data_IF_486851120259
#
_entry.id   IF_486851120259
#
_cell.length_a   1.000
_cell.length_b   1.000
_cell.length_c   1.000
_cell.angle_alpha   90.00
_cell.angle_beta   90.00
_cell.angle_gamma   90.00
#
_symmetry.space_group_name_H-M   'P 1'
#
loop_
_entity.id
_entity.type
_entity.pdbx_description
1 polymer ?
#
# COMPACT_ATOMS: atom_id res chain seq x y z
N UNK A 1 -18.93 2.00 -10.16
CA UNK A 1 -20.02 1.02 -10.15
C UNK A 1 -19.33 -0.22 -10.99
N UNK A 2 -19.42 -1.40 -10.78
CA UNK A 2 -18.66 -2.51 -11.90
C UNK A 2 -20.05 -2.56 -12.79
N UNK A 3 -20.23 -2.45 -13.97
CA UNK A 3 -20.90 -3.39 -14.81
C UNK A 3 -21.41 -4.92 -14.64
N UNK A 4 -22.65 -4.62 -14.69
CA UNK A 4 -23.35 -6.01 -14.53
C UNK A 4 -22.81 -7.28 -15.67
N UNK A 5 -22.73 -6.77 -16.44
CA UNK A 5 -21.86 -7.97 -17.59
C UNK A 5 -20.57 -8.63 -17.20
N UNK A 6 -19.86 -7.60 -16.48
CA UNK A 6 -18.93 -8.19 -15.98
C UNK A 6 -18.44 -8.59 -14.76
N UNK A 7 -19.43 -8.34 -13.50
CA UNK A 7 -20.42 -9.68 -12.55
C UNK A 7 -20.26 -10.84 -13.31
N UNK A 8 -21.26 -10.49 -14.24
CA UNK A 8 -21.88 -11.94 -14.58
C UNK A 8 -20.67 -13.05 -15.11
N UNK A 9 -19.94 -12.38 -16.18
CA UNK A 9 -18.38 -12.85 -16.55
C UNK A 9 -17.75 -13.21 -15.19
N UNK A 10 -17.15 -12.50 -14.35
CA UNK A 10 -16.18 -13.13 -13.76
C UNK A 10 -17.30 -14.09 -12.50
N UNK A 11 -18.46 -14.57 -11.95
CA UNK A 11 -19.03 -14.92 -11.85
C UNK A 11 -19.09 -16.56 -12.24
N UNK A 12 -19.22 -16.41 -13.58
CA UNK A 12 -19.08 -17.60 -14.81
C UNK A 12 -17.62 -18.79 -14.24
N UNK A 13 -16.68 -18.23 -13.71
CA UNK A 13 -15.69 -18.71 -13.20
C UNK A 13 -15.32 -19.70 -12.21
N UNK A 14 -16.51 -19.68 -11.52
CA UNK A 14 -16.88 -20.59 -9.85
C UNK A 14 -17.64 -21.18 -10.05
N UNK A 15 -17.86 -22.44 -9.32
CA UNK A 15 -19.09 -23.11 -9.53
C UNK A 15 -20.30 -22.63 -8.61
N UNK A 16 -21.61 -23.20 -9.12
CA UNK A 16 -22.63 -22.40 -8.69
C UNK A 16 -22.67 -22.50 -7.10
N UNK A 17 -22.54 -23.59 -6.50
CA UNK A 17 -22.48 -23.53 -4.64
C UNK A 17 -21.46 -22.66 -4.49
N UNK A 18 -20.56 -21.89 -5.25
CA UNK A 18 -19.11 -20.85 -4.99
C UNK A 18 -19.39 -19.33 -5.12
N UNK A 19 -20.37 -19.31 -5.98
CA UNK A 19 -20.60 -17.96 -6.38
C UNK A 19 -21.77 -17.10 -5.47
N UNK A 20 -22.41 -17.18 -4.65
CA UNK A 20 -23.02 -16.64 -3.36
C UNK A 20 -21.76 -16.07 -2.41
N UNK A 21 -20.40 -17.01 -1.82
CA UNK A 21 -19.61 -16.76 -1.54
C UNK A 21 -18.17 -15.85 -2.17
N UNK A 22 -18.03 -15.31 -3.76
CA UNK A 22 -17.87 -14.74 -4.62
C UNK A 22 -18.49 -13.32 -4.59
N UNK A 23 -19.73 -13.46 -4.57
CA UNK A 23 -20.61 -12.68 -4.55
C UNK A 23 -20.15 -11.28 -3.27
N UNK A 24 -20.77 -12.04 -1.99
CA UNK A 24 -19.94 -11.51 -0.87
C UNK A 24 -18.75 -11.04 -0.67
N UNK A 25 -17.38 -11.43 -1.29
CA UNK A 25 -16.13 -11.09 -1.63
C UNK A 25 -16.19 -9.61 -2.10
N UNK A 26 -16.56 -9.75 -3.36
CA UNK A 26 -17.59 -8.57 -4.53
C UNK A 26 -17.46 -7.47 -3.29
N UNK A 27 -18.46 -7.91 -2.77
CA UNK A 27 -19.29 -6.67 -2.01
C UNK A 27 -18.70 -6.27 -0.94
N UNK A 28 -17.36 -6.57 -0.46
CA UNK A 28 -16.70 -6.07 0.17
C UNK A 28 -15.73 -5.73 -0.12
N UNK A 29 -14.82 -5.52 -1.34
CA UNK A 29 -14.41 -4.97 -1.98
C UNK A 29 -14.59 -3.22 -2.39
N UNK A 30 -13.86 -2.33 -1.61
CA UNK A 30 -13.69 -1.37 -2.17
C UNK A 30 -12.75 -0.62 -3.12
N UNK A 31 -13.81 -0.01 -4.43
CA UNK A 31 -12.87 0.00 -5.53
C UNK A 31 -12.75 1.34 -6.00
N UNK A 32 -11.49 1.81 -6.37
CA UNK A 32 -10.79 2.89 -6.73
C UNK A 32 -10.87 3.22 -8.14
N UNK A 33 -11.70 3.93 -8.62
CA UNK A 33 -11.66 4.43 -9.85
C UNK A 33 -10.63 5.38 -10.39
N UNK A 34 -10.25 5.06 -11.38
CA UNK A 34 -9.52 6.67 -11.69
C UNK A 34 -9.21 7.98 -11.41
N UNK A 35 -10.74 8.49 -11.31
CA UNK A 35 -10.73 9.69 -10.95
C UNK A 35 -10.85 10.06 -9.49
N UNK A 36 -11.25 8.69 -8.69
CA UNK A 36 -11.07 8.95 -6.96
C UNK A 36 -9.76 8.45 -6.15
N UNK A 37 -8.79 7.77 -7.36
CA UNK A 37 -8.03 7.75 -7.30
C UNK A 37 -6.88 8.38 -7.51
N UNK A 38 -7.35 9.87 -7.89
CA UNK A 38 -6.25 10.69 -8.07
C UNK A 38 -6.70 11.98 -6.96
N UNK A 39 -7.81 11.96 -6.45
CA UNK A 39 -8.03 12.47 -5.03
C UNK A 39 -7.50 12.05 -3.95
N UNK A 40 -7.28 10.55 -4.85
CA UNK A 40 -6.70 9.88 -3.20
C UNK A 40 -5.05 10.32 -2.65
N UNK A 41 -4.54 10.62 -4.26
CA UNK A 41 -3.27 10.70 -4.31
C UNK A 41 -2.97 12.71 -3.82
N UNK A 42 -3.74 13.04 -4.40
CA UNK A 42 -4.16 14.70 -3.86
C UNK A 42 -3.94 14.77 -2.29
N UNK A 43 -4.84 13.99 -1.18
CA UNK A 43 -4.87 13.80 -0.28
C UNK A 43 -3.94 13.14 0.54
N UNK A 44 -3.50 12.05 0.14
CA UNK A 44 -1.75 11.60 0.50
C UNK A 44 -0.56 12.63 0.33
N UNK A 45 -0.84 13.41 -0.70
CA UNK A 45 -0.21 14.50 -1.51
C UNK A 45 0.18 15.87 0.01
N UNK A 46 -1.30 16.43 0.83
CA UNK A 46 -1.23 16.92 1.82
C UNK A 46 -1.09 16.71 2.89
N UNK A 47 -1.09 14.85 3.40
CA UNK A 47 -0.70 14.18 4.44
C UNK A 47 0.66 14.40 4.45
N UNK A 48 1.37 14.25 3.32
CA UNK A 48 3.23 14.06 3.02
C UNK A 48 3.25 15.50 3.65
N UNK A 49 3.01 16.63 2.53
CA UNK A 49 3.52 17.81 2.84
C UNK A 49 3.41 18.23 4.94
N UNK A 50 2.45 17.89 5.29
CA UNK A 50 1.97 18.02 6.78
C UNK A 50 3.02 16.95 7.50
N UNK A 51 3.39 16.10 6.62
CA UNK A 51 4.93 15.56 7.56
C UNK A 51 6.33 16.00 7.67
N UNK A 52 6.36 16.07 6.25
CA UNK A 52 7.31 16.73 5.88
C UNK A 52 7.52 18.07 6.88
N UNK A 53 6.99 18.77 6.95
CA UNK A 53 6.35 20.31 7.58
C UNK A 53 7.02 19.85 8.89
N UNK A 54 5.63 18.68 9.57
CA UNK A 54 6.26 19.04 11.02
C UNK A 54 7.78 17.85 11.36
N UNK A 55 8.40 17.50 10.34
CA UNK A 55 10.46 17.00 10.54
C UNK A 55 10.99 18.61 10.22
N UNK A 56 10.45 19.43 9.94
CA UNK A 56 11.26 20.50 9.31
C UNK A 56 11.95 20.75 8.03
N UNK A 57 11.40 19.85 6.81
CA UNK A 57 11.27 20.15 5.95
C UNK A 57 10.79 20.96 4.93
N UNK A 58 11.23 22.01 4.26
CA UNK A 58 10.86 22.66 3.04
C UNK A 58 9.59 21.87 2.21
N UNK A 59 8.64 22.21 2.40
CA UNK A 59 7.23 21.20 1.85
C UNK A 59 6.57 21.99 1.10
N UNK A 60 6.70 23.52 0.86
CA UNK A 60 6.70 24.46 0.13
C UNK A 60 7.39 24.06 -1.36
N UNK A 61 8.95 24.66 -1.38
CA UNK A 61 9.92 24.02 -2.44
C UNK A 61 10.32 22.31 -2.60
N UNK A 62 9.61 21.48 -1.93
CA UNK A 62 10.16 20.31 -1.55
C UNK A 62 12.09 20.23 -2.46
N UNK A 63 12.53 21.11 -2.19
CA UNK A 63 14.21 21.07 -2.71
C UNK A 63 14.69 20.17 -1.63
N UNK A 64 14.36 19.79 -0.51
CA UNK A 64 15.13 18.83 0.00
C UNK A 64 14.54 17.55 0.55
N UNK A 65 13.88 17.04 -0.95
CA UNK A 65 12.87 15.86 -0.66
C UNK A 65 13.65 15.10 -2.02
N UNK A 66 13.50 13.50 -2.45
CA UNK A 66 13.73 13.03 -3.15
C UNK A 66 12.71 11.73 -3.62
N UNK A 67 12.04 12.09 -4.63
CA UNK A 67 10.82 10.69 -4.62
C UNK A 67 11.75 10.18 -5.74
N UNK A 68 11.25 8.86 -4.75
CA UNK A 68 11.09 7.53 -5.70
C UNK A 68 10.32 6.96 -6.01
N UNK A 69 10.47 6.07 -7.29
CA UNK A 69 9.39 5.31 -7.93
C UNK A 69 10.18 3.84 -7.54
N UNK A 70 11.35 3.63 -7.13
CA UNK A 70 12.30 2.21 -7.02
C UNK A 70 11.48 2.10 -5.38
N UNK A 71 11.95 0.78 -5.54
CA UNK A 71 11.68 -0.39 -4.13
C UNK A 71 9.92 -0.37 -4.06
N UNK A 72 9.90 -0.11 -4.94
CA UNK A 72 8.14 -0.99 -5.87
C UNK A 72 7.83 -1.96 -6.66
N UNK A 73 6.86 -2.66 -6.32
CA UNK A 73 6.99 -3.75 -7.74
C UNK A 73 5.66 -2.75 -9.19
N UNK A 74 5.35 -3.52 -9.70
CA UNK A 74 4.90 -3.36 -11.21
C UNK A 74 3.68 -2.05 -11.27
N UNK A 75 2.73 -2.10 -9.88
CA UNK A 75 1.81 -0.81 -9.56
C UNK A 75 3.14 0.42 -8.87
N UNK A 76 3.74 0.45 -8.65
CA UNK A 76 4.16 1.98 -7.75
C UNK A 76 4.85 2.85 -8.75
N UNK A 77 5.33 1.29 -10.07
CA UNK A 77 5.59 2.40 -11.05
C UNK A 77 4.54 3.46 -12.01
N UNK A 78 3.64 2.76 -11.87
CA UNK A 78 2.00 3.35 -12.17
C UNK A 78 2.00 4.81 -11.25
N UNK A 79 1.55 4.29 -10.25
CA UNK A 79 1.14 5.15 -8.60
C UNK A 79 2.08 6.46 -8.81
N UNK A 80 3.34 6.30 -9.18
CA UNK A 80 4.29 7.26 -8.89
C UNK A 80 4.13 8.45 -10.21
N UNK A 81 3.36 8.05 -11.26
CA UNK A 81 3.42 8.58 -12.42
C UNK A 81 2.14 9.41 -12.23
N UNK A 82 0.79 8.31 -11.43
CA UNK A 82 -0.35 8.87 -10.84
C UNK A 82 -0.59 10.36 -10.48
N UNK A 83 1.05 9.93 -9.47
CA UNK A 83 0.73 11.08 -7.88
C UNK A 83 1.42 12.47 -8.41
N UNK A 84 2.60 11.81 -9.36
CA UNK A 84 3.07 13.03 -10.25
C UNK A 84 2.11 14.42 -10.55
N UNK A 85 1.75 13.43 -11.76
CA UNK A 85 0.80 14.22 -12.72
C UNK A 85 -0.78 14.92 -11.52
N UNK A 86 -1.25 13.93 -10.49
CA UNK A 86 -2.01 14.69 -9.54
C UNK A 86 -1.59 15.39 -9.04
N UNK A 87 -0.67 16.24 -8.73
CA UNK A 87 0.29 17.03 -7.79
C UNK A 87 0.97 18.06 -8.40
N UNK A 88 1.23 18.20 -9.91
CA UNK A 88 1.96 18.68 -10.64
C UNK A 88 3.44 18.84 -10.38
N UNK A 89 3.92 17.79 -9.80
CA UNK A 89 5.10 17.80 -9.44
C UNK A 89 6.09 17.47 -10.89
N UNK A 90 7.16 18.13 -11.06
CA UNK A 90 8.45 18.04 -12.22
C UNK A 90 9.12 16.24 -12.21
N UNK A 91 8.95 15.69 -13.14
CA UNK A 91 9.85 14.56 -13.62
C UNK A 91 11.42 14.90 -13.01
N UNK A 92 11.53 15.83 -13.01
CA UNK A 92 12.96 15.86 -12.56
C UNK A 92 13.83 15.73 -11.12
N UNK A 93 12.15 15.95 -10.03
CA UNK A 93 12.13 15.56 -8.94
C UNK A 93 12.47 14.35 -8.38
N UNK A 94 12.04 13.11 -9.35
CA UNK A 94 12.01 11.79 -9.09
C UNK A 94 13.35 11.63 -9.70
N UNK A 95 13.91 11.02 -8.81
CA UNK A 95 15.57 10.14 -8.71
C UNK A 95 15.33 8.78 -9.40
N UNK A 96 16.02 8.22 -9.86
CA UNK A 96 15.79 6.79 -10.26
C UNK A 96 17.26 6.21 -9.33
N UNK A 97 17.16 4.87 -9.26
CA UNK A 97 17.94 4.10 -8.08
C UNK A 97 19.44 4.37 -8.15
N UNK A 98 19.69 4.40 -9.53
CA UNK A 98 21.13 4.99 -9.74
C UNK A 98 21.84 5.84 -8.97
N UNK A 99 20.73 7.07 -9.64
CA UNK A 99 21.08 8.71 -9.15
C UNK A 99 21.30 8.42 -7.70
N UNK A 100 19.92 7.63 -7.20
CA UNK A 100 20.36 7.74 -5.52
C UNK A 100 21.90 7.04 -5.42
N UNK A 101 22.31 5.98 -5.68
CA UNK A 101 23.66 5.05 -5.58
C UNK A 101 24.54 6.52 -5.70
N UNK A 102 24.71 6.41 -6.97
CA UNK A 102 25.50 7.86 -7.40
C UNK A 102 26.04 8.76 -7.09
N UNK A 103 24.78 8.99 -5.62
CA UNK A 103 24.62 10.16 -4.93
C UNK A 103 25.15 10.22 -3.72
N UNK A 104 24.50 8.62 -3.20
CA UNK A 104 25.37 8.13 -1.91
C UNK A 104 26.98 7.64 -1.92
N UNK A 105 27.22 7.77 -3.02
CA UNK A 105 29.06 7.27 -3.09
C UNK A 105 29.47 8.75 -3.42
N UNK A 106 29.84 9.55 -4.20
CA UNK A 106 29.51 10.92 -4.54
C UNK A 106 30.03 11.62 -3.18
N UNK A 107 28.87 11.38 -2.12
CA UNK A 107 28.54 12.32 -0.67
C UNK A 107 27.81 11.59 -0.03
N UNK A 108 28.05 10.56 1.07
CA UNK A 108 27.74 9.60 1.95
C UNK A 108 26.75 11.10 3.05
N UNK A 109 27.33 11.65 3.25
CA UNK A 109 25.93 12.72 3.83
C UNK A 109 25.25 13.69 2.87
N UNK A 110 24.50 13.58 1.92
CA UNK A 110 24.00 14.32 0.79
C UNK A 110 22.60 13.87 1.27
N UNK A 111 22.14 12.51 1.68
CA UNK A 111 20.63 12.38 2.46
C UNK A 111 20.87 12.65 3.84
N UNK A 112 21.57 13.25 4.84
CA UNK A 112 21.55 13.57 6.41
C UNK A 112 20.65 14.47 6.10
N UNK A 113 20.19 15.35 5.59
CA UNK A 113 19.66 16.91 5.46
C UNK A 113 18.17 16.59 4.49
N UNK A 114 17.99 15.29 3.65
CA UNK A 114 16.92 15.02 2.86
C UNK A 114 15.85 14.17 3.49
N UNK A 115 14.74 14.09 2.84
CA UNK A 115 13.64 13.18 2.83
C UNK A 115 13.66 12.16 1.43
N UNK A 116 13.63 10.98 1.78
CA UNK A 116 13.18 10.05 0.57
C UNK A 116 11.59 9.74 0.84
N UNK A 117 10.96 9.94 -0.39
CA UNK A 117 9.57 9.87 -0.31
C UNK A 117 9.63 8.18 -1.68
N UNK A 118 8.66 7.02 -1.41
CA UNK A 118 8.45 5.95 -1.34
C UNK A 118 7.00 5.54 -1.86
N UNK A 119 6.62 5.58 -3.47
CA UNK A 119 5.13 5.87 -3.15
C UNK A 119 4.52 4.34 -4.37
N UNK A 120 3.89 3.56 -3.54
CA UNK A 120 2.88 2.58 -3.76
C UNK A 120 1.11 2.40 -3.71
N UNK A 121 0.92 1.38 -4.51
CA UNK A 121 -0.63 1.77 -4.25
C UNK A 121 -1.53 1.09 -3.18
N UNK A 122 -0.41 -0.01 -2.81
CA UNK A 122 -1.35 -0.91 -2.02
C UNK A 122 0.03 -1.23 -1.41
N UNK A 123 0.30 -1.60 0.28
CA UNK A 123 1.28 -2.07 1.50
C UNK A 123 0.31 -3.10 2.21
N UNK A 124 0.58 -4.18 1.83
CA UNK A 124 -0.23 -5.74 2.29
C UNK A 124 0.98 -5.58 3.76
N UNK A 125 1.88 -6.43 3.69
CA UNK A 125 2.86 -6.70 5.04
C UNK A 125 4.00 -6.10 5.28
N UNK A 126 4.32 -4.56 4.01
CA UNK A 126 5.38 -4.72 3.70
C UNK A 126 6.98 -5.55 3.81
N UNK A 127 6.56 -6.66 3.46
CA UNK A 127 7.45 -7.85 3.38
C UNK A 127 8.82 -7.82 1.95
N UNK A 128 8.13 -6.64 0.85
CA UNK A 128 8.79 -6.14 -0.45
C UNK A 128 9.78 -5.53 -0.09
N UNK A 129 9.06 -4.46 0.59
CA UNK A 129 10.16 -3.14 1.07
C UNK A 129 11.41 -3.80 2.22
N UNK A 130 10.77 -4.74 3.37
CA UNK A 130 11.71 -5.12 4.21
C UNK A 130 12.27 -6.31 3.91
N UNK A 131 12.28 -7.19 2.91
CA UNK A 131 12.90 -8.27 3.17
C UNK A 131 13.55 -8.31 1.23
N UNK A 132 12.85 -8.20 0.71
CA UNK A 132 13.29 -8.26 -0.95
C UNK A 132 14.43 -7.13 -1.43
N UNK A 133 14.20 -5.63 -0.64
CA UNK A 133 14.88 -4.46 -0.96
C UNK A 133 15.93 -4.49 0.37
N UNK A 134 15.17 -3.73 1.42
CA UNK A 134 15.80 -3.44 2.56
C UNK A 134 17.14 -4.83 2.90
N UNK A 135 16.73 -5.91 3.31
CA UNK A 135 17.42 -7.36 4.16
C UNK A 135 18.34 -8.07 2.82
N UNK A 136 18.15 -7.48 1.50
CA UNK A 136 19.12 -8.50 0.60
C UNK A 136 20.48 -7.25 -0.38
N UNK A 137 20.20 -5.95 -0.30
CA UNK A 137 20.85 -5.10 -1.14
C UNK A 137 21.50 -4.07 0.25
N UNK A 138 22.93 -4.49 -0.20
CA UNK A 138 24.06 -3.12 0.79
C UNK A 138 23.70 -1.81 -0.02
N UNK A 139 23.48 -1.82 -1.01
CA UNK A 139 23.14 -0.78 -1.75
C UNK A 139 21.55 0.23 -1.34
N UNK A 140 20.41 -0.66 -0.89
CA UNK A 140 19.10 -0.35 -0.77
C UNK A 140 19.47 0.08 0.58
N UNK A 141 20.82 -0.78 1.77
CA UNK A 141 20.68 -0.06 2.81
C UNK A 141 21.11 1.28 3.30
N UNK A 142 22.33 0.81 2.12
CA UNK A 142 22.91 2.43 1.98
C UNK A 142 22.67 3.90 1.84
N UNK A 143 21.52 3.49 0.70
CA UNK A 143 20.59 4.54 0.24
C UNK A 143 19.83 4.96 1.38
N UNK A 144 18.71 4.38 1.50
CA UNK A 144 17.81 4.18 2.64
C UNK A 144 18.50 4.76 4.37
N UNK A 145 19.30 4.27 4.46
CA UNK A 145 19.60 4.93 6.18
C UNK A 145 21.04 5.90 5.72
N UNK A 146 20.62 6.68 4.83
CA UNK A 146 21.87 7.98 4.55
C UNK A 146 20.76 8.71 4.51
N UNK A 147 19.31 8.83 4.27
CA UNK A 147 18.59 9.83 4.51
C UNK A 147 17.59 10.27 6.18
N UNK A 148 17.94 11.64 6.14
CA UNK A 148 17.40 11.95 7.35
C UNK A 148 15.97 11.11 7.92
N UNK A 149 15.02 10.89 6.90
CA UNK A 149 13.69 10.69 7.14
C UNK A 149 13.07 9.74 5.53
N UNK A 150 12.70 8.98 5.88
CA UNK A 150 12.10 8.15 4.90
C UNK A 150 10.48 7.60 4.76
N UNK A 151 9.76 8.24 3.71
CA UNK A 151 8.53 8.06 3.94
C UNK A 151 7.60 7.36 3.12
N UNK A 152 7.10 6.19 3.46
CA UNK A 152 6.78 5.15 2.68
C UNK A 152 4.98 5.65 2.81
N UNK A 153 4.74 6.23 1.20
CA UNK A 153 3.90 6.74 0.66
C UNK A 153 2.66 5.79 -0.01
N UNK A 154 1.75 5.45 0.66
CA UNK A 154 0.85 4.62 -0.08
C UNK A 154 -0.91 5.07 -0.10
N UNK A 155 -1.72 4.41 -1.02
CA UNK A 155 -3.09 4.66 -1.45
C UNK A 155 -3.78 3.92 -0.03
N UNK A 156 -3.61 2.40 0.15
CA UNK A 156 -3.97 1.91 1.10
C UNK A 156 -3.05 1.15 2.17
N UNK A 157 -3.09 0.55 3.25
CA UNK A 157 -1.78 0.03 4.01
C UNK A 157 -2.66 -1.15 4.93
N UNK A 158 -1.98 -2.68 4.39
CA UNK A 158 -3.09 -3.33 5.93
C UNK A 158 -2.27 -2.83 7.21
N UNK A 159 -3.02 -3.64 8.15
CA UNK A 159 -2.58 -3.42 10.00
C UNK A 159 -1.28 -3.89 9.80
N UNK A 160 -1.03 -5.38 8.95
CA UNK A 160 0.36 -5.84 9.14
C UNK A 160 1.12 -4.94 8.98
N UNK A 161 1.03 -4.01 8.00
CA UNK A 161 2.57 -3.40 7.70
C UNK A 161 2.66 -2.86 8.73
N UNK A 162 1.61 -1.89 9.53
CA UNK A 162 1.57 -1.37 10.56
C UNK A 162 1.97 -1.69 11.73
N UNK A 163 1.69 -3.17 12.09
CA UNK A 163 2.03 -4.52 13.29
C UNK A 163 3.86 -4.62 13.13
N UNK A 164 4.25 -4.88 11.99
CA UNK A 164 5.72 -5.49 11.08
C UNK A 164 6.56 -3.79 11.34
N UNK A 165 6.16 -2.40 11.11
CA UNK A 165 6.65 -1.38 11.37
C UNK A 165 7.03 -0.98 12.76
N UNK A 166 6.32 -1.56 13.30
CA UNK A 166 6.45 -1.00 14.85
C UNK A 166 7.50 -1.96 15.55
N UNK A 167 7.49 -3.41 15.31
CA UNK A 167 8.06 -4.24 15.77
C UNK A 167 10.00 -4.15 15.24
N UNK A 168 10.12 -3.12 14.21
CA UNK A 168 11.34 -3.18 13.45
C UNK A 168 11.70 -1.44 14.67
N UNK A 169 10.83 -1.09 14.13
CA UNK A 169 11.03 0.64 14.99
C UNK A 169 11.20 0.33 16.83
N UNK A 170 11.18 -1.00 16.96
CA UNK A 170 11.32 -1.42 18.54
C UNK A 170 12.56 -2.42 18.70
N UNK A 171 13.43 -2.75 17.52
CA UNK A 171 14.60 -3.58 17.38
C UNK A 171 14.08 -5.21 17.51
N UNK A 172 12.58 -5.77 17.33
CA UNK A 172 12.05 -6.80 17.70
C UNK A 172 12.35 -6.85 16.69
N UNK A 173 13.53 -7.61 15.69
CA UNK A 173 13.79 -8.26 14.14
C UNK A 173 13.08 -9.45 13.84
N UNK A 174 13.80 -10.00 14.77
CA UNK A 174 13.30 -11.62 15.02
C UNK A 174 11.69 -11.96 14.72
N UNK A 175 10.85 -11.05 15.49
CA UNK A 175 9.15 -11.58 15.38
C UNK A 175 8.71 -10.69 14.17
N UNK A 176 9.65 -9.85 13.84
CA UNK A 176 9.33 -9.12 12.27
C UNK A 176 9.42 -10.50 10.98
N UNK A 177 10.77 -11.05 11.37
CA UNK A 177 10.84 -12.26 10.32
C UNK A 177 9.71 -13.76 10.25
N UNK A 178 9.96 -13.87 11.77
CA UNK A 178 9.14 -15.10 11.89
C UNK A 178 7.41 -14.33 11.74
N UNK A 179 6.85 -13.21 11.52
CA UNK A 179 5.38 -12.84 11.04
C UNK A 179 6.22 -13.21 9.58
N UNK A 180 6.58 -12.99 8.77
CA UNK A 180 7.28 -13.34 7.28
C UNK A 180 7.24 -14.49 7.02
N UNK A 181 7.90 -15.65 7.60
CA UNK A 181 7.96 -16.84 7.46
C UNK A 181 6.44 -17.49 7.85
N UNK A 182 5.46 -16.69 8.50
CA UNK A 182 4.31 -17.19 8.81
C UNK A 182 3.11 -16.58 7.42
N UNK A 183 4.00 -15.69 7.06
CA UNK A 183 2.67 -15.32 6.04
C UNK A 183 3.10 -15.69 4.23
N UNK A 184 4.42 -16.45 4.37
CA UNK A 184 4.62 -17.14 2.89
C UNK A 184 5.35 -18.18 3.67
N UNK A 185 4.05 -19.45 3.47
CA UNK A 185 4.54 -20.40 3.67
C UNK A 185 4.97 -21.55 2.77
N UNK A 186 5.46 -20.90 1.61
CA UNK A 186 6.62 -21.28 0.28
C UNK A 186 7.97 -20.92 0.79
N UNK A 187 7.92 -20.01 1.52
CA UNK A 187 9.49 -20.03 1.44
C UNK A 187 10.34 -20.18 2.79
N UNK A 188 11.42 -20.65 2.54
CA UNK A 188 12.38 -20.71 4.46
C UNK A 188 12.83 -19.88 4.15
N UNK A 189 13.37 -18.97 5.39
CA UNK A 189 14.06 -18.28 5.95
C UNK A 189 15.02 -17.93 6.46
N UNK A 190 14.94 -19.50 6.98
CA UNK A 190 15.94 -20.16 8.04
C UNK A 190 17.65 -19.92 7.60
N UNK A 191 17.83 -20.12 6.29
CA UNK A 191 18.99 -19.82 5.85
C UNK A 191 19.64 -18.42 6.02
N UNK A 192 18.97 -17.16 5.49
CA UNK A 192 18.91 -16.01 5.35
C UNK A 192 18.75 -15.35 6.82
N UNK A 193 18.26 -16.11 7.31
CA UNK A 193 18.18 -15.26 8.78
C UNK A 193 18.55 -14.45 9.86
N UNK A 194 20.08 -14.65 10.05
CA UNK A 194 21.40 -14.10 10.47
C UNK A 194 21.61 -12.94 9.76
N UNK A 195 21.70 -13.09 8.58
CA UNK A 195 21.85 -12.01 7.19
C UNK A 195 20.69 -10.86 7.63
N UNK A 196 19.61 -11.33 7.42
CA UNK A 196 18.60 -10.64 7.34
C UNK A 196 18.34 -9.77 8.96
N UNK A 197 18.57 -10.22 10.20
CA UNK A 197 18.83 -9.75 11.39
C UNK A 197 19.88 -8.80 11.01
N UNK A 198 21.07 -9.05 10.50
CA UNK A 198 22.24 -7.83 10.52
C UNK A 198 21.79 -6.77 9.86
N UNK A 199 21.58 -7.05 8.49
CA UNK A 199 20.73 -5.73 7.36
C UNK A 199 19.79 -5.20 7.95
N UNK A 200 18.81 -5.60 8.63
CA UNK A 200 18.14 -4.95 9.35
C UNK A 200 18.43 -3.67 10.70
N UNK A 201 19.27 -4.47 11.40
CA UNK A 201 19.87 -3.32 12.21
C UNK A 201 20.73 -2.54 11.71
N UNK A 202 21.14 -2.52 10.36
CA UNK A 202 21.78 -1.32 10.02
C UNK A 202 21.17 0.23 9.64
N UNK A 203 19.62 -0.27 9.86
CA UNK A 203 18.95 1.05 9.89
C UNK A 203 18.08 1.29 10.92
N UNK A 204 18.11 2.55 10.71
CA UNK A 204 17.20 3.10 12.01
C UNK A 204 15.63 3.48 11.71
N UNK A 205 14.90 2.42 11.70
CA UNK A 205 13.66 2.35 11.63
C UNK A 205 12.71 2.83 12.23
N UNK A 206 13.40 4.03 13.39
CA UNK A 206 12.11 5.27 13.65
C UNK A 206 12.49 6.31 12.60
N UNK A 207 13.21 6.48 11.97
CA UNK A 207 13.03 7.44 10.73
C UNK A 207 12.21 7.43 9.15
N UNK A 208 11.80 6.13 9.45
CA UNK A 208 10.93 5.68 8.24
C UNK A 208 9.63 5.22 8.66
N UNK A 209 8.53 5.98 7.92
CA UNK A 209 7.44 6.80 8.74
C UNK A 209 6.12 5.71 6.76
N UNK A 210 4.99 5.14 7.79
CA UNK A 210 4.47 4.92 6.88
C UNK A 210 3.02 5.84 6.95
N UNK A 211 2.94 6.71 5.33
CA UNK A 211 1.68 7.24 5.65
C UNK A 211 0.87 6.49 4.19
N UNK A 212 -0.06 6.26 5.01
CA UNK A 212 -1.64 5.29 3.94
C UNK A 212 -2.72 6.84 3.98
N UNK A 213 -2.94 6.53 2.77
CA UNK A 213 -4.94 7.30 2.59
C UNK A 213 -5.74 6.37 3.15
N UNK A 214 -5.73 5.20 3.43
CA UNK A 214 -6.25 4.25 4.38
C UNK A 214 -5.76 2.93 4.80
N UNK A 215 -6.04 2.94 6.01
CA UNK A 215 -6.17 1.82 6.86
C UNK A 215 -7.24 0.79 6.19
N UNK A 216 -6.14 -0.46 5.65
CA UNK A 216 -6.72 -2.01 5.74
C UNK A 216 -6.62 -3.07 6.80
N UNK A 217 -7.65 -3.67 6.59
CA UNK A 217 -7.90 -5.05 7.33
C UNK A 217 -8.45 -6.22 6.55
N UNK A 218 -8.45 -7.37 6.86
CA UNK A 218 -8.75 -8.92 6.21
C UNK A 218 -10.45 -8.45 6.26
N UNK A 219 -10.72 -8.92 5.24
CA UNK A 219 -12.47 -8.89 4.99
C UNK A 219 -12.73 -10.06 6.44
N UNK A 220 -11.94 -11.22 7.05
CA UNK A 220 -12.16 -12.48 7.49
C UNK A 220 -11.77 -12.02 8.93
N UNK A 221 -11.55 -10.35 9.49
CA UNK A 221 -11.05 -10.72 10.77
C UNK A 221 -12.53 -10.24 11.85
N UNK A 222 -12.90 -10.55 12.93
CA UNK A 222 -14.03 -10.07 13.25
C UNK A 222 -14.09 -8.60 13.92
N UNK A 223 -14.91 -8.01 13.69
CA UNK A 223 -15.24 -6.69 13.66
C UNK A 223 -15.12 -6.61 15.64
N UNK A 224 -13.97 -6.60 15.79
CA UNK A 224 -13.94 -5.87 17.25
C UNK A 224 -15.15 -5.00 17.47
N UNK A 225 -15.79 -5.39 18.67
CA UNK A 225 -17.06 -4.51 19.37
C UNK A 225 -16.58 -3.07 19.00
N UNK A 226 -17.06 -2.18 18.49
CA UNK A 226 -16.69 -0.50 19.11
C UNK A 226 -16.44 -0.46 20.15
N UNK A 227 -15.20 -0.26 20.67
CA UNK A 227 -15.40 0.51 21.95
C UNK A 227 -14.85 2.41 21.11
N UNK A 228 -15.03 3.74 21.52
CA UNK A 228 -16.48 3.99 22.34
C UNK A 228 -16.44 5.30 22.05
N UNK A 229 -17.35 5.92 21.00
CA UNK A 229 -17.54 7.12 21.20
C UNK A 229 -19.22 7.19 22.39
N UNK A 230 -18.77 7.83 23.47
CA UNK A 230 -19.87 8.50 24.05
C UNK A 230 -18.40 8.88 25.64
N UNK A 231 -18.73 10.23 25.98
CA UNK A 231 -19.63 11.24 26.27
C UNK A 231 -19.43 11.41 28.10
N UNK A 232 -19.00 12.45 27.87
CA UNK A 232 -18.67 13.71 29.62
C UNK A 232 -18.96 12.65 31.02
N UNK A 233 -18.04 12.66 31.25
CA UNK A 233 -18.18 13.30 33.11
C UNK A 233 -16.70 14.22 33.48
N UNK A 234 -17.38 15.09 33.54
CA UNK A 234 -16.38 16.15 34.48
C UNK A 234 -16.32 15.56 35.87
N UNK A 235 -14.95 15.68 36.42
CA UNK A 235 -14.96 16.05 38.17
C UNK A 235 -14.21 17.32 38.72
N UNK A 236 -15.05 17.97 39.36
CA UNK A 236 -14.02 19.11 39.51
C UNK A 236 -13.49 18.91 40.44
N UNK A 237 -11.82 19.99 40.27
CA UNK A 237 -10.83 19.73 41.82
C UNK A 237 -9.88 20.57 41.38
N UNK A 238 -9.79 21.83 41.68
CA UNK A 238 -8.52 22.78 41.75
C UNK A 238 -6.79 21.93 42.24
N UNK A 239 -6.02 23.04 41.47
CA UNK A 239 -4.80 23.45 41.82
C UNK A 239 -3.52 22.36 42.36
N UNK A 240 -2.27 22.10 41.49
CA UNK A 240 -1.74 23.63 41.17
C UNK A 240 -0.26 23.34 40.57
N UNK A 241 0.54 23.47 39.37
CA UNK A 241 1.90 23.86 39.16
C UNK A 241 2.69 22.12 38.89
N UNK A 242 3.08 22.68 37.54
CA UNK A 242 3.95 21.20 37.23
C UNK A 242 4.40 21.63 36.02
N UNK A 243 5.06 22.78 34.85
CA UNK A 243 5.40 22.71 33.50
C UNK A 243 6.21 21.29 32.76
N UNK A 244 5.52 20.79 32.01
CA UNK A 244 5.68 19.45 31.44
C UNK A 244 5.24 19.98 30.15
N UNK A 245 6.25 20.82 28.86
CA UNK A 245 5.68 20.64 27.48
C UNK A 245 6.07 19.50 27.08
N UNK A 246 4.46 19.15 26.50
CA UNK A 246 3.98 17.95 26.15
C UNK A 246 3.79 18.32 24.32
N UNK A 247 4.63 17.11 23.91
CA UNK A 247 5.26 17.02 22.04
C UNK A 247 3.91 16.54 21.72
N UNK A 248 3.24 16.75 21.35
CA UNK A 248 1.42 16.57 21.06
C UNK A 248 1.93 15.58 19.89
N UNK A 249 2.01 14.18 19.79
CA UNK A 249 2.03 13.46 18.86
C UNK A 249 0.51 13.54 18.34
N UNK A 250 0.50 14.16 16.85
CA UNK A 250 -1.22 14.46 16.24
C UNK A 250 -1.04 12.94 15.21
N UNK A 251 -1.81 12.24 15.84
CA UNK A 251 -2.13 10.86 14.84
C UNK A 251 -3.26 11.46 14.14
N UNK A 252 -2.98 11.32 13.07
CA UNK A 252 -4.21 11.28 12.06
C UNK A 252 -4.67 10.00 11.91
N UNK A 253 -5.58 9.76 11.84
CA UNK A 253 -6.19 8.41 12.00
C UNK A 253 -6.77 8.53 10.54
N UNK A 254 -5.93 7.73 9.65
CA UNK A 254 -6.85 7.44 8.04
C UNK A 254 -8.39 6.62 8.40
N UNK A 255 -9.20 7.81 7.89
CA UNK A 255 -10.74 6.87 7.41
C UNK A 255 -10.83 5.54 7.22
N UNK A 256 -11.33 4.73 8.44
CA UNK A 256 -11.43 2.98 7.88
C UNK A 256 -12.64 3.68 6.88
N UNK A 257 -13.13 1.94 5.94
CA UNK A 257 -13.73 2.11 5.26
C UNK A 257 -14.89 1.76 5.61
N UNK A 258 -16.02 1.86 5.00
CA UNK A 258 -17.00 2.47 6.14
C UNK A 258 -18.24 0.97 5.72
N UNK A 259 -18.78 1.02 7.51
CA UNK A 259 -19.84 0.80 7.60
C UNK A 259 -20.69 -0.58 6.98
N UNK A 260 -20.10 -1.38 6.64
CA UNK A 260 -20.35 -3.44 5.84
C UNK A 260 -21.03 -3.66 7.32
N UNK A 261 -21.99 -4.43 7.94
CA UNK A 261 -21.86 -4.82 9.28
C UNK A 261 -20.37 -6.35 8.76
N UNK A 262 -20.32 -7.24 10.02
CA UNK A 262 -19.49 -7.72 10.08
C UNK A 262 -19.91 -9.38 9.64
N UNK A 263 -18.92 -9.83 9.12
CA UNK A 263 -19.69 -11.21 8.34
C UNK A 263 -20.11 -11.85 9.30
N UNK A 264 -20.75 -12.98 9.27
CA UNK A 264 -21.53 -13.94 9.94
C UNK A 264 -20.68 -15.07 10.10
N UNK A 265 -20.40 -16.15 10.86
CA UNK A 265 -19.79 -17.15 10.97
C UNK A 265 -19.76 -17.96 9.92
N UNK A 266 -20.95 -18.31 9.40
CA UNK A 266 -21.76 -19.27 8.64
C UNK A 266 -20.88 -18.17 7.02
N UNK A 267 -20.66 -16.91 6.87
CA UNK A 267 -20.30 -16.48 5.93
C UNK A 267 -18.89 -16.46 5.64
N UNK A 268 -18.17 -16.13 6.98
CA UNK A 268 -16.14 -16.03 6.99
C UNK A 268 -16.34 -17.83 6.37
N UNK A 269 -16.81 -18.70 7.04
CA UNK A 269 -16.40 -20.18 6.48
C UNK A 269 -16.78 -20.62 5.15
N UNK A 270 -17.60 -19.63 4.70
CA UNK A 270 -18.28 -20.05 3.04
C UNK A 270 -17.15 -19.08 2.12
N UNK A 271 -16.23 -18.13 2.77
CA UNK A 271 -15.16 -17.55 1.89
C UNK A 271 -14.01 -17.88 2.33
N UNK A 272 -13.49 -18.46 3.56
CA UNK A 272 -12.26 -19.28 3.61
C UNK A 272 -12.41 -20.36 2.73
N UNK A 273 -13.68 -21.04 2.65
CA UNK A 273 -13.74 -22.07 1.63
C UNK A 273 -13.23 -21.83 0.33
N UNK A 274 -14.08 -20.80 0.05
CA UNK A 274 -13.71 -20.09 -1.54
C UNK A 274 -12.04 -19.66 -1.71
N UNK A 275 -11.47 -19.19 -0.59
CA UNK A 275 -10.17 -18.94 -0.91
C UNK A 275 -9.47 -20.08 -0.90
N UNK A 276 -9.71 -20.72 0.01
CA UNK A 276 -9.05 -22.47 -0.32
C UNK A 276 -9.08 -23.15 -1.50
N UNK A 277 -10.39 -23.01 -1.95
CA UNK A 277 -10.56 -24.10 -3.18
C UNK A 277 -10.17 -23.27 -4.23
N UNK A 278 -9.92 -21.83 -4.73
CA UNK A 278 -9.53 -21.16 -5.56
C UNK A 278 -8.20 -20.66 -5.35
N UNK A 279 -7.44 -20.79 -4.24
CA UNK A 279 -5.94 -20.44 -4.45
C UNK A 279 -4.92 -21.51 -4.94
N UNK A 280 -3.93 -20.52 -6.01
CA UNK A 280 -3.40 -20.98 -6.51
C UNK A 280 -2.47 -22.01 -5.57
N UNK A 281 -1.98 -23.46 -5.61
CA UNK A 281 -0.98 -24.34 -5.50
C UNK A 281 -0.19 -23.31 -4.99
N UNK A 282 0.66 -23.41 -3.87
CA UNK A 282 1.65 -23.13 -2.82
C UNK A 282 1.31 -21.42 -2.39
N UNK A 283 0.19 -21.02 -3.14
CA UNK A 283 -0.15 -19.29 -1.73
C UNK A 283 -0.99 -19.71 -0.87
N UNK A 284 -1.26 -20.76 -0.20
CA UNK A 284 -1.86 -21.20 0.99
C UNK A 284 -1.60 -20.68 1.94
N UNK A 285 -2.58 -19.82 2.74
CA UNK A 285 -2.46 -19.13 3.93
C UNK A 285 -1.87 -17.73 3.62
N UNK A 286 -1.36 -17.32 3.01
CA UNK A 286 -1.24 -15.88 2.58
C UNK A 286 -2.41 -15.09 2.04
N UNK A 287 -3.30 -15.41 1.20
CA UNK A 287 -4.53 -15.08 1.20
C UNK A 287 -5.24 -15.01 1.71
N UNK A 288 -5.57 -14.98 2.96
CA UNK A 288 -6.33 -14.96 3.69
C UNK A 288 -6.33 -13.89 4.79
N UNK A 289 -5.13 -13.77 5.40
CA UNK A 289 -4.63 -13.00 6.16
C UNK A 289 -4.30 -11.61 5.24
N UNK A 290 -4.24 -11.37 4.02
CA UNK A 290 -3.92 -10.01 3.14
C UNK A 290 -5.25 -9.99 2.62
N UNK A 291 -6.17 -10.56 2.56
CA UNK A 291 -7.39 -10.29 2.01
C UNK A 291 -7.92 -8.55 2.62
N UNK A 292 -7.37 -7.77 2.01
CA UNK A 292 -8.22 -6.30 2.67
C UNK A 292 -8.84 -6.15 1.28
N UNK A 293 -9.56 -4.97 2.31
CA UNK A 293 -10.74 -4.64 1.42
C UNK A 293 -10.31 -3.55 -0.33
N UNK A 294 -9.11 -3.02 -0.01
CA UNK A 294 -8.85 -1.96 -1.02
C UNK A 294 -8.29 -2.94 -2.81
N UNK A 295 -9.23 -2.19 -3.80
CA UNK A 295 -8.96 -2.32 -4.92
C UNK A 295 -8.84 -1.63 -5.82
N UNK A 296 -7.51 -1.47 -6.51
CA UNK A 296 -7.41 -0.21 -7.90
C UNK A 296 -7.54 -0.27 -9.13
N UNK A 297 -7.93 0.66 -9.34
CA UNK A 297 -8.11 0.94 -11.28
C UNK A 297 -7.41 2.05 -11.81
N UNK A 298 -6.44 1.39 -12.81
CA UNK A 298 -5.71 2.51 -12.84
C UNK A 298 -6.06 2.79 -14.02
N UNK A 299 -6.91 2.15 -15.07
CA UNK A 299 -7.71 2.82 -16.28
C UNK A 299 -6.07 2.21 -17.63
N UNK A 300 -5.59 1.59 -17.27
CA UNK A 300 -4.42 0.68 -18.27
C UNK A 300 -4.97 -0.33 -18.63
N UNK A 301 -5.16 -1.12 -19.91
CA UNK A 301 -5.72 -2.41 -19.98
C UNK A 301 -4.42 -3.46 -19.43
N UNK A 302 -2.98 -2.67 -19.43
CA UNK A 302 -1.86 -3.99 -19.22
C UNK A 302 -1.66 -4.40 -17.51
N UNK A 303 -2.27 -5.76 -18.07
CA UNK A 303 -1.55 -7.02 -17.09
C UNK A 303 -2.56 -8.24 -17.42
N UNK A 304 -3.74 -7.71 -17.75
CA UNK A 304 -5.05 -8.63 -17.94
C UNK A 304 -5.84 -8.64 -18.85
N UNK A 305 -6.22 -10.26 -19.26
CA UNK A 305 -7.42 -9.99 -19.79
C UNK A 305 -8.58 -8.88 -20.02
N UNK A 306 -9.30 -8.61 -21.28
CA UNK A 306 -10.00 -7.82 -21.47
C UNK A 306 -10.98 -8.19 -20.31
N UNK A 307 -11.12 -9.31 -19.82
CA UNK A 307 -12.72 -9.55 -19.12
C UNK A 307 -11.99 -9.67 -17.79
N UNK A 308 -11.34 -9.16 -17.51
CA UNK A 308 -10.53 -8.82 -15.82
C UNK A 308 -9.63 -7.51 -15.73
N UNK A 309 -10.01 -6.88 -16.49
CA UNK A 309 -9.60 -5.45 -16.32
C UNK A 309 -10.35 -4.70 -15.01
N UNK A 310 -11.95 -5.20 -14.63
CA UNK A 310 -12.58 -4.30 -13.58
C UNK A 310 -11.54 -4.83 -12.30
N UNK A 311 -11.19 -5.99 -11.83
CA UNK A 311 -11.18 -6.50 -10.72
C UNK A 311 -10.03 -7.00 -10.08
N UNK A 312 -8.59 -6.58 -11.00
CA UNK A 312 -7.50 -7.89 -10.85
C UNK A 312 -6.61 -6.50 -9.98
N UNK A 313 -6.04 -6.30 -8.76
CA UNK A 313 -4.47 -6.07 -8.42
C UNK A 313 -3.94 -6.94 -6.81
N UNK A 314 -5.17 -7.42 -6.38
CA UNK A 314 -4.91 -8.68 -5.35
C UNK A 314 -6.19 -9.96 -5.32
N UNK A 315 -6.72 -10.25 -6.61
CA UNK A 315 -7.47 -11.21 -6.79
C UNK A 315 -6.62 -12.01 -7.70
N UNK A 316 -4.68 -11.59 -8.29
CA UNK A 316 -3.96 -12.20 -9.36
C UNK A 316 -4.01 -13.37 -8.53
N UNK A 317 -3.99 -14.13 -7.13
CA UNK A 317 -3.84 -15.06 -6.75
C UNK A 317 -4.99 -16.12 -6.43
N UNK A 318 -6.16 -15.72 -7.10
CA UNK A 318 -7.00 -16.34 -7.13
C UNK A 318 -7.85 -16.14 -8.88
N UNK A 319 -7.14 -15.97 -9.50
CA UNK A 319 -7.48 -15.83 -11.28
C UNK A 319 -7.24 -16.88 -11.71
N UNK A 320 -8.24 -17.94 -12.48
CA UNK A 320 -7.83 -18.53 -13.44
C UNK A 320 -7.58 -18.22 -15.07
N UNK A 321 -6.70 -17.87 -15.44
CA UNK A 321 -6.11 -17.43 -16.68
C UNK A 321 -6.31 -18.70 -17.37
N UNK A 322 -6.73 -18.58 -18.56
CA UNK A 322 -6.71 -19.40 -19.82
C UNK A 322 -5.34 -19.49 -20.83
N UNK A 323 -4.46 -20.59 -21.07
CA UNK A 323 -3.43 -20.23 -21.94
C UNK A 323 -3.44 -19.15 -22.78
N UNK A 324 -4.52 -19.00 -23.68
CA UNK A 324 -4.30 -18.64 -24.74
C UNK A 324 -4.52 -17.15 -24.46
N UNK A 325 -4.07 -16.03 -23.80
CA UNK A 325 -4.83 -15.09 -23.45
C UNK A 325 -3.79 -14.23 -23.55
N UNK A 326 -2.40 -13.98 -23.80
CA UNK A 326 -1.41 -13.39 -23.85
C UNK A 326 -0.84 -12.74 -25.58
N UNK A 327 -1.76 -13.04 -26.10
CA UNK A 327 -0.93 -12.45 -27.37
C UNK A 327 -2.19 -10.76 -27.78
N UNK A 328 -1.03 -10.01 -28.15
CA UNK A 328 -1.40 -8.68 -28.01
C UNK A 328 -1.63 -7.60 -27.36
N UNK A 329 -1.35 -7.80 -26.32
CA UNK A 329 -1.17 -6.75 -25.20
C UNK A 329 -0.54 -5.54 -25.30
N UNK A 330 -0.61 -4.11 -26.02
CA UNK A 330 -0.29 -2.78 -26.14
C UNK A 330 0.35 -2.38 -25.12
N UNK A 331 1.54 -1.58 -24.90
CA UNK A 331 1.94 -0.35 -23.53
C UNK A 331 1.42 1.00 -23.29
N UNK A 332 0.43 1.48 -24.18
CA UNK A 332 -0.16 2.64 -24.30
C UNK A 332 -1.17 3.42 -23.01
N UNK A 333 -0.86 4.10 -22.30
CA UNK A 333 -1.21 5.21 -21.36
C UNK A 333 -2.24 5.82 -21.71
N UNK A 334 -3.34 5.23 -21.24
CA UNK A 334 -4.46 6.44 -21.68
C UNK A 334 -4.40 7.78 -20.42
N UNK A 335 -4.39 9.24 -21.09
CA UNK A 335 -4.27 10.15 -20.51
C UNK A 335 -5.58 10.79 -20.56
N UNK A 336 -6.07 11.20 -19.20
CA UNK A 336 -7.60 12.06 -18.91
C UNK A 336 -7.25 13.50 -18.63
N UNK A 337 -8.07 14.24 -19.41
CA UNK A 337 -8.35 15.72 -19.04
C UNK A 337 -9.54 15.89 -18.14
N UNK A 338 -9.18 16.13 -16.69
CA UNK A 338 -9.83 16.09 -15.46
C UNK A 338 -10.55 17.46 -15.47
N UNK A 339 -9.99 18.28 -16.19
CA UNK A 339 -10.48 19.98 -16.11
C UNK A 339 -11.51 20.00 -17.29
N UNK A 340 -12.17 19.48 -17.94
CA UNK A 340 -12.53 19.53 -19.08
C UNK A 340 -14.66 19.55 -18.98
N UNK A 341 -15.23 19.26 -17.55
CA UNK A 341 -15.89 19.40 -16.71
C UNK A 341 -16.46 18.19 -16.00
N UNK A 342 -17.70 18.06 -16.08
CA UNK A 342 -18.45 16.31 -15.48
C UNK A 342 -18.14 14.78 -16.30
N UNK A 343 -17.11 14.82 -16.11
CA UNK A 343 -16.48 13.38 -16.52
C UNK A 343 -14.85 13.15 -17.32
N UNK A 344 -14.57 12.44 -17.16
CA UNK A 344 -12.90 12.20 -17.30
C UNK A 344 -13.11 11.72 -18.92
N UNK A 345 -12.63 12.71 -19.88
CA UNK A 345 -12.36 13.07 -21.07
C UNK A 345 -10.54 12.66 -21.94
N UNK A 346 -10.45 11.72 -22.44
CA UNK A 346 -9.47 11.04 -23.11
C UNK A 346 -9.15 12.42 -24.01
N UNK A 347 -7.63 12.31 -23.68
CA UNK A 347 -6.78 13.03 -24.48
C UNK A 347 -6.14 12.78 -25.32
N UNK A 348 -5.60 11.59 -25.07
CA UNK A 348 -4.66 10.81 -26.08
C UNK A 348 -4.11 9.64 -25.91
N UNK A 349 -4.16 8.62 -26.63
CA UNK A 349 -3.90 7.40 -26.90
C UNK A 349 -2.48 7.63 -27.96
N UNK A 350 -1.52 7.54 -27.06
CA UNK A 350 0.49 7.25 -27.77
C UNK A 350 0.09 6.40 -28.25
N UNK A 351 0.15 6.19 -29.76
CA UNK A 351 0.33 5.12 -30.37
C UNK A 351 -0.39 5.43 -32.14
N UNK A 352 0.98 5.72 -32.91
CA UNK A 352 0.76 6.01 -34.18
C UNK A 352 0.04 7.12 -35.30
#
# INVERSE_FOLDING_TARGET
MVPADSVRRWLAQFAEEDRPAALLLLERIHYHSYPQLVRELRTLHRMLLARLAAAGFDAESLGDVDFSREFTCKSGDLISYLYRRANLIPTVDFSTFEALIARADRDPGAGRDRALVILDDYIGTGSQFVFQFVARSDDDIRVIGGYRRVYLCCVAAHEEAFRKGRLLQAGRFDEAIRIEEEQITCADFRPEEEAFRQALAEIDWRRIELIPVFRDRSVLEESGAGEGRAGGAAPDGMSADGTAVAVGAAASDGATVADLPPLTAEQRTALERLLDTYTLEGCEGGTSVLLGTHAFFYGAPNSLPPILLPLFKRVEDFTIYPEDTFIDITTDIIDYDLDAGPGPRIVRTDGG
#
